data_IF_469866416517
#
_entry.id   IF_469866416517
#
_cell.length_a   1.000
_cell.length_b   1.000
_cell.length_c   1.000
_cell.angle_alpha   90.00
_cell.angle_beta   90.00
_cell.angle_gamma   90.00
#
_symmetry.space_group_name_H-M   'P 1'
#
loop_
_entity.id
_entity.type
_entity.pdbx_description
1 polymer ?
#
# COMPACT_ATOMS: atom_id res chain seq x y z
N UNK A 1 -26.68 4.36 -17.48
CA UNK A 1 -27.90 3.81 -16.35
C UNK A 1 -27.43 3.47 -15.39
N UNK A 2 -26.74 2.24 -15.39
CA UNK A 2 -26.13 1.24 -14.29
C UNK A 2 -25.49 1.57 -13.54
N UNK A 3 -24.25 2.48 -13.85
CA UNK A 3 -23.60 3.26 -13.15
C UNK A 3 -24.24 4.36 -12.27
N UNK A 4 -24.82 5.13 -12.52
CA UNK A 4 -25.18 6.22 -11.97
C UNK A 4 -26.24 5.67 -10.82
N UNK A 5 -26.92 4.99 -11.49
CA UNK A 5 -27.63 4.17 -10.38
C UNK A 5 -27.07 3.67 -8.94
N UNK A 6 -25.84 2.87 -9.46
CA UNK A 6 -24.96 2.02 -8.73
C UNK A 6 -24.39 3.96 -7.28
N UNK A 7 -23.98 4.67 -8.11
CA UNK A 7 -23.28 5.78 -7.45
C UNK A 7 -24.47 6.29 -6.55
N UNK A 8 -25.76 6.94 -7.13
CA UNK A 8 -26.79 6.96 -6.52
C UNK A 8 -27.29 5.69 -4.89
N UNK A 9 -27.02 4.98 -5.23
CA UNK A 9 -27.50 3.80 -4.28
C UNK A 9 -26.19 4.03 -3.58
N UNK A 10 -24.76 4.33 -3.30
CA UNK A 10 -23.85 4.24 -2.40
C UNK A 10 -24.09 5.77 -1.54
N UNK A 11 -24.34 6.38 -2.35
CA UNK A 11 -24.39 7.89 -1.60
C UNK A 11 -25.87 8.29 -0.68
N UNK A 12 -26.97 7.76 -1.12
CA UNK A 12 -28.13 7.79 -0.64
C UNK A 12 -28.64 6.55 -0.15
N UNK A 13 -28.27 4.99 0.05
CA UNK A 13 -28.81 3.91 0.39
C UNK A 13 -28.16 4.13 2.24
N UNK A 14 -27.31 4.71 2.27
CA UNK A 14 -26.87 4.38 4.15
C UNK A 14 -27.31 5.19 4.44
N UNK A 15 -27.73 6.72 4.25
CA UNK A 15 -28.63 7.19 5.25
C UNK A 15 -30.02 6.76 5.49
N UNK A 16 -30.48 6.66 4.00
CA UNK A 16 -32.07 6.16 3.72
C UNK A 16 -31.88 4.58 4.82
N UNK A 17 -30.81 3.39 5.22
CA UNK A 17 -31.30 2.68 5.58
C UNK A 17 -30.79 2.70 7.07
N UNK A 18 -30.13 3.85 7.53
CA UNK A 18 -30.56 4.11 8.72
C UNK A 18 -31.64 4.53 9.41
N UNK A 19 -32.27 5.38 8.77
CA UNK A 19 -33.37 6.13 8.80
C UNK A 19 -34.58 5.06 9.25
N UNK A 20 -34.70 3.80 8.30
CA UNK A 20 -35.39 2.95 8.19
C UNK A 20 -35.65 2.06 9.31
N UNK A 21 -33.94 1.68 9.99
CA UNK A 21 -33.21 0.82 10.70
C UNK A 21 -33.68 1.40 12.02
N UNK A 22 -33.45 3.07 12.23
CA UNK A 22 -33.46 3.36 13.62
C UNK A 22 -35.24 3.69 13.95
N UNK A 23 -35.91 3.58 13.39
CA UNK A 23 -37.21 3.64 13.25
C UNK A 23 -38.12 2.42 13.71
N UNK A 24 -37.38 1.10 13.10
CA UNK A 24 -37.56 0.02 13.67
C UNK A 24 -37.35 -0.69 14.75
N UNK A 25 -36.06 -0.44 14.93
CA UNK A 25 -35.50 -0.41 16.50
C UNK A 25 -35.80 0.43 17.57
N UNK A 26 -36.49 2.10 17.63
CA UNK A 26 -37.58 2.58 18.44
C UNK A 26 -38.96 1.52 18.52
N UNK A 27 -39.33 1.49 17.29
CA UNK A 27 -40.66 0.80 17.35
C UNK A 27 -40.10 -0.88 18.50
N UNK A 28 -39.18 -1.59 18.32
CA UNK A 28 -39.23 -3.13 18.91
C UNK A 28 -38.21 -2.80 19.99
N UNK A 29 -37.88 -1.94 20.60
CA UNK A 29 -37.17 -1.40 22.18
C UNK A 29 -38.07 -1.36 22.97
N UNK A 30 -39.17 -1.05 23.34
CA UNK A 30 -39.85 -0.77 24.16
C UNK A 30 -40.14 -2.74 24.35
N UNK A 31 -39.93 -3.43 25.75
CA UNK A 31 -39.65 -4.47 25.78
C UNK A 31 -40.43 -4.81 27.00
N UNK A 32 -41.68 -3.97 27.13
CA UNK A 32 -42.55 -4.19 28.46
C UNK A 32 -43.48 -5.51 28.23
N UNK A 33 -43.32 -6.34 29.01
CA UNK A 33 -44.56 -7.10 29.07
C UNK A 33 -44.21 -8.79 28.57
N UNK A 34 -42.99 -8.72 28.05
CA UNK A 34 -42.65 -9.83 27.25
C UNK A 34 -41.62 -10.73 28.51
N UNK A 35 -41.85 -12.18 28.68
CA UNK A 35 -41.54 -13.04 29.05
C UNK A 35 -40.91 -14.15 28.44
N UNK A 36 -40.14 -14.98 29.04
CA UNK A 36 -39.58 -15.81 28.29
C UNK A 36 -38.84 -16.12 26.91
N UNK A 37 -39.19 -17.09 26.17
CA UNK A 37 -38.28 -17.38 24.67
C UNK A 37 -38.94 -16.17 23.65
N UNK A 38 -40.18 -15.48 23.68
CA UNK A 38 -40.13 -13.79 22.88
C UNK A 38 -39.65 -13.31 23.00
N UNK A 39 -39.43 -12.79 24.42
CA UNK A 39 -38.14 -11.97 24.89
C UNK A 39 -37.01 -11.83 24.38
N UNK A 40 -36.11 -13.19 24.63
CA UNK A 40 -34.62 -13.43 23.48
C UNK A 40 -34.85 -13.65 22.57
N UNK A 41 -35.51 -14.03 21.18
CA UNK A 41 -36.32 -13.57 20.07
C UNK A 41 -36.16 -12.22 19.54
N UNK A 42 -36.33 -11.27 20.72
CA UNK A 42 -36.53 -9.97 20.39
C UNK A 42 -35.55 -8.84 20.63
N UNK A 43 -34.49 -9.70 21.71
CA UNK A 43 -33.72 -9.22 21.60
C UNK A 43 -32.41 -9.25 20.76
N UNK A 44 -32.09 -10.79 19.93
CA UNK A 44 -31.67 -11.14 18.89
C UNK A 44 -32.08 -10.16 17.39
N UNK A 45 -33.36 -9.52 17.60
CA UNK A 45 -33.46 -8.79 16.67
C UNK A 45 -33.17 -7.31 17.08
N UNK A 46 -32.85 -7.07 18.03
CA UNK A 46 -32.59 -5.82 18.70
C UNK A 46 -30.78 -5.54 18.03
N UNK A 47 -30.37 -6.74 18.25
CA UNK A 47 -28.89 -6.68 18.68
C UNK A 47 -28.39 -6.67 16.94
N UNK A 48 -29.38 -7.43 15.79
CA UNK A 48 -29.35 -7.65 14.69
C UNK A 48 -29.65 -6.30 14.17
N UNK A 49 -30.44 -5.27 14.65
CA UNK A 49 -30.80 -3.73 14.20
C UNK A 49 -30.17 -3.01 14.49
N UNK A 50 -29.37 -2.94 15.43
CA UNK A 50 -28.15 -2.11 15.99
C UNK A 50 -26.82 -2.47 15.20
N UNK A 51 -26.33 -3.71 15.03
CA UNK A 51 -25.39 -3.52 14.01
C UNK A 51 -25.52 -3.13 12.98
N UNK A 52 -26.94 -3.45 11.87
CA UNK A 52 -27.16 -2.85 10.62
C UNK A 52 -26.81 -1.57 10.64
N UNK A 53 -27.56 -0.53 11.95
CA UNK A 53 -27.17 0.52 11.87
C UNK A 53 -25.93 1.12 12.23
N UNK A 54 -24.77 0.51 13.02
CA UNK A 54 -23.32 0.89 13.49
C UNK A 54 -22.93 0.40 11.93
N UNK A 55 -22.91 -0.24 11.58
CA UNK A 55 -22.52 -0.63 9.59
C UNK A 55 -22.59 0.04 8.83
N UNK A 56 -23.79 0.66 8.80
CA UNK A 56 -24.89 1.87 7.79
C UNK A 56 -24.16 3.36 8.29
N UNK A 57 -23.95 3.40 9.67
CA UNK A 57 -23.12 4.75 10.29
C UNK A 57 -21.69 4.76 9.42
N UNK A 58 -21.14 3.54 9.50
CA UNK A 58 -19.90 3.45 8.88
C UNK A 58 -19.82 3.84 7.85
N UNK A 59 -20.12 2.85 6.37
CA UNK A 59 -20.19 3.74 5.46
C UNK A 59 -20.37 4.93 5.20
N UNK A 60 -21.46 5.51 5.87
CA UNK A 60 -21.81 6.86 5.07
C UNK A 60 -20.91 7.64 5.77
N UNK A 61 -19.96 7.33 7.02
CA UNK A 61 -18.75 7.94 6.89
C UNK A 61 -17.55 7.89 5.75
N UNK A 62 -17.50 6.62 5.70
CA UNK A 62 -16.44 6.13 5.22
C UNK A 62 -16.80 7.01 3.23
N UNK A 63 -18.18 7.05 2.88
CA UNK A 63 -18.85 8.16 1.84
C UNK A 63 -18.13 9.61 1.82
N UNK A 64 -18.50 10.44 3.07
CA UNK A 64 -18.31 11.63 2.95
C UNK A 64 -16.29 11.75 3.61
N UNK A 65 -15.99 10.62 3.61
CA UNK A 65 -14.74 11.22 4.21
C UNK A 65 -13.49 10.67 2.46
N UNK A 66 -14.67 10.13 1.38
CA UNK A 66 -13.96 9.77 -0.03
C UNK A 66 -13.32 11.39 -0.19
N UNK A 67 -12.20 11.22 -1.07
CA UNK A 67 -11.42 12.30 -1.68
C UNK A 67 -12.51 12.61 -2.97
N UNK A 68 -12.92 13.69 -2.88
CA UNK A 68 -13.21 14.31 -4.16
C UNK A 68 -12.34 15.01 -5.15
N UNK A 69 -11.90 14.27 -6.17
CA UNK A 69 -11.25 14.12 -7.35
C UNK A 69 -11.15 15.28 -7.88
N UNK A 70 -10.69 16.40 -7.47
CA UNK A 70 -10.54 17.51 -8.33
C UNK A 70 -9.46 17.56 -9.57
N UNK A 71 -10.48 18.40 -10.39
CA UNK A 71 -9.57 18.44 -12.18
C UNK A 71 -8.40 19.28 -11.75
N UNK A 72 -8.13 19.86 -10.61
CA UNK A 72 -7.09 20.78 -11.24
C UNK A 72 -6.62 21.22 -9.51
N UNK A 73 -6.31 20.38 -8.48
CA UNK A 73 -5.81 20.21 -7.06
C UNK A 73 -5.66 18.92 -6.74
N UNK A 74 -4.74 18.53 -5.86
CA UNK A 74 -4.67 17.62 -5.02
C UNK A 74 -5.46 17.61 -4.33
N UNK A 75 -6.21 16.33 -4.38
CA UNK A 75 -7.43 16.01 -3.45
C UNK A 75 -7.24 15.96 -2.37
N UNK A 76 -8.36 16.96 -1.59
CA UNK A 76 -7.84 16.96 -0.03
C UNK A 76 -9.69 16.98 0.36
N UNK A 77 -9.63 15.76 1.34
CA UNK A 77 -11.06 15.62 2.36
C UNK A 77 -11.23 16.65 2.79
N UNK A 78 -12.69 17.26 2.73
CA UNK A 78 -13.33 18.14 3.44
C UNK A 78 -13.57 17.94 5.45
N UNK A 79 -12.82 16.74 5.90
CA UNK A 79 -12.77 16.17 7.20
C UNK A 79 -11.74 15.56 7.20
N UNK A 80 -10.32 16.17 7.27
CA UNK A 80 -9.03 15.29 7.21
C UNK A 80 -9.07 14.59 8.50
N UNK A 81 -9.62 14.47 9.30
CA UNK A 81 -9.28 13.85 10.76
C UNK A 81 -10.62 12.69 10.83
N UNK A 82 -11.57 12.64 9.94
CA UNK A 82 -12.13 11.68 9.70
C UNK A 82 -11.91 10.61 8.72
N UNK A 83 -11.06 11.23 7.50
CA UNK A 83 -9.97 10.20 7.25
C UNK A 83 -9.30 9.91 7.56
N UNK A 84 -8.29 9.96 8.37
CA UNK A 84 -7.39 9.47 9.18
C UNK A 84 -8.31 8.48 10.16
N UNK A 85 -9.43 8.80 10.89
CA UNK A 85 -9.54 7.64 11.60
C UNK A 85 -11.38 7.48 11.67
N UNK A 86 -11.69 6.82 10.23
CA UNK A 86 -13.32 6.58 9.57
C UNK A 86 -14.17 5.46 11.21
N UNK A 87 -13.47 5.18 11.70
CA UNK A 87 -13.96 4.05 13.33
C UNK A 87 -14.28 5.02 14.14
N UNK A 88 -13.44 5.94 14.65
CA UNK A 88 -13.07 7.13 15.53
C UNK A 88 -14.93 7.26 16.08
N UNK A 89 -15.73 8.44 15.03
CA UNK A 89 -16.82 9.09 15.26
C UNK A 89 -17.65 7.72 15.43
N UNK A 90 -17.84 6.53 14.76
CA UNK A 90 -18.70 5.85 15.08
C UNK A 90 -18.64 4.68 16.26
N UNK A 91 -17.90 4.69 16.57
CA UNK A 91 -17.45 4.23 18.20
C UNK A 91 -17.94 5.27 19.14
N UNK A 92 -17.82 6.62 19.10
CA UNK A 92 -18.59 7.48 19.88
C UNK A 92 -19.75 7.66 19.86
N UNK A 93 -20.64 7.59 18.91
CA UNK A 93 -22.04 7.62 18.26
C UNK A 93 -22.53 6.47 18.67
N UNK A 94 -22.32 5.25 18.81
CA UNK A 94 -22.83 3.85 19.35
C UNK A 94 -22.61 3.95 20.66
N UNK A 95 -21.51 4.25 21.25
CA UNK A 95 -21.32 4.86 22.52
C UNK A 95 -22.49 5.56 23.13
N UNK A 96 -22.59 6.65 22.39
CA UNK A 96 -23.70 7.51 23.84
C UNK A 96 -25.05 7.07 23.08
N UNK A 97 -25.23 6.43 22.43
CA UNK A 97 -26.49 5.94 21.93
C UNK A 97 -26.65 4.50 22.59
N UNK A 98 -25.90 3.69 23.50
CA UNK A 98 -25.78 2.90 24.14
C UNK A 98 -26.10 3.72 25.73
N UNK A 99 -25.40 4.28 26.06
CA UNK A 99 -25.51 4.85 26.79
C UNK A 99 -26.98 5.35 27.42
N UNK A 100 -27.34 6.58 26.66
CA UNK A 100 -28.41 6.98 26.25
C UNK A 100 -29.77 5.56 26.65
N UNK A 101 -29.65 4.93 26.37
CA UNK A 101 -30.40 3.80 26.20
C UNK A 101 -30.41 3.15 27.51
N UNK A 102 -29.42 2.71 28.32
CA UNK A 102 -29.30 2.65 29.56
C UNK A 102 -29.54 3.40 30.93
N UNK A 103 -29.76 4.81 30.23
CA UNK A 103 -30.21 5.43 31.31
C UNK A 103 -31.81 5.89 31.74
N UNK A 104 -32.37 5.48 30.22
CA UNK A 104 -33.76 5.58 30.22
C UNK A 104 -33.98 3.92 30.95
N UNK A 105 -34.72 3.85 31.91
CA UNK A 105 -35.08 2.77 32.60
C UNK A 105 -36.35 1.55 31.94
N UNK A 106 -37.13 2.07 31.02
CA UNK A 106 -37.69 1.22 30.19
C UNK A 106 -37.17 0.70 28.77
N UNK A 107 -36.11 1.32 28.75
CA UNK A 107 -35.02 0.92 27.07
C UNK A 107 -33.72 0.20 27.69
N UNK A 108 -33.43 0.00 28.79
CA UNK A 108 -31.73 -0.77 29.75
C UNK A 108 -31.67 -1.64 29.10
N UNK A 109 -32.59 -3.05 28.71
CA UNK A 109 -32.42 -4.01 27.61
C UNK A 109 -32.18 -3.58 26.49
N UNK A 110 -32.78 -2.95 26.01
CA UNK A 110 -32.36 -2.05 24.31
C UNK A 110 -31.20 -1.97 24.07
N UNK A 111 -30.68 -0.75 25.45
CA UNK A 111 -29.58 -0.33 25.53
C UNK A 111 -28.50 -1.55 25.51
N UNK A 112 -28.49 -2.28 25.93
CA UNK A 112 -27.47 -3.92 26.04
C UNK A 112 -27.36 -4.30 25.04
N UNK A 113 -28.13 -4.23 23.91
CA UNK A 113 -28.62 -5.14 22.78
C UNK A 113 -27.66 -4.02 21.61
N UNK A 114 -27.73 -2.61 22.07
CA UNK A 114 -27.62 -1.83 20.71
C UNK A 114 -26.08 -1.95 21.14
N UNK A 115 -25.62 -2.34 22.50
CA UNK A 115 -24.11 -2.29 22.86
C UNK A 115 -23.43 -3.54 22.04
N UNK A 116 -24.03 -4.80 22.10
CA UNK A 116 -23.97 -5.51 21.51
C UNK A 116 -23.61 -6.02 20.31
N UNK A 117 -24.82 -5.06 19.54
CA UNK A 117 -24.86 -5.38 17.72
C UNK A 117 -23.53 -4.47 17.60
N UNK A 118 -23.32 -3.06 18.13
CA UNK A 118 -22.05 -2.42 18.07
C UNK A 118 -20.98 -3.10 18.17
N UNK A 119 -20.60 -4.07 19.20
CA UNK A 119 -19.06 -4.79 19.36
C UNK A 119 -19.40 -5.52 18.30
N UNK A 120 -20.04 -6.07 17.60
CA UNK A 120 -19.95 -7.14 16.84
C UNK A 120 -19.40 -6.57 15.25
N UNK A 121 -19.69 -5.52 15.08
CA UNK A 121 -19.60 -5.02 13.81
C UNK A 121 -18.37 -3.96 14.05
N UNK A 122 -17.21 -3.77 15.36
CA UNK A 122 -16.75 -2.87 15.82
C UNK A 122 -15.28 -3.55 15.73
N UNK A 123 -16.09 -5.07 16.61
CA UNK A 123 -14.56 -6.07 16.26
C UNK A 123 -14.18 -6.40 15.03
N UNK A 124 -15.25 -6.99 14.19
CA UNK A 124 -15.07 -7.39 13.13
C UNK A 124 -14.26 -6.41 12.19
N UNK A 125 -14.87 -5.28 11.63
CA UNK A 125 -13.84 -3.93 11.46
C UNK A 125 -12.63 -3.34 11.62
N UNK A 126 -12.70 -3.90 13.32
CA UNK A 126 -11.43 -3.44 14.26
C UNK A 126 -10.52 -4.59 13.95
N UNK A 127 -10.99 -6.35 13.45
CA UNK A 127 -9.96 -7.32 12.96
C UNK A 127 -9.38 -7.11 11.45
N UNK A 128 -10.30 -6.90 10.74
CA UNK A 128 -9.88 -6.45 9.57
C UNK A 128 -8.79 -4.86 9.24
N UNK A 129 -9.41 -3.97 10.14
CA UNK A 129 -8.28 -2.48 9.74
C UNK A 129 -6.79 -3.44 11.07
N UNK A 130 -7.10 -3.96 11.56
CA UNK A 130 -5.47 -5.07 11.85
C UNK A 130 -4.89 -5.43 11.62
N UNK A 131 -5.40 -6.70 10.59
CA UNK A 131 -4.59 -7.10 9.98
C UNK A 131 -4.25 -6.23 8.52
N UNK A 132 -4.98 -5.65 7.96
CA UNK A 132 -4.48 -4.81 6.61
C UNK A 132 -3.62 -3.30 6.83
N UNK A 133 -3.48 -2.73 7.79
CA UNK A 133 -3.04 -1.53 7.71
C UNK A 133 -1.61 -1.80 8.91
N UNK A 134 -1.55 -3.07 9.84
CA UNK A 134 -0.87 -3.35 10.98
C UNK A 134 1.04 -3.87 9.67
N UNK A 135 -0.14 -4.84 9.08
CA UNK A 135 1.18 -4.97 8.32
C UNK A 135 2.01 -4.32 7.05
N UNK A 136 1.44 -3.43 6.21
CA UNK A 136 1.32 -2.19 6.02
C UNK A 136 2.68 -1.06 6.88
N UNK A 137 2.04 -0.69 8.17
CA UNK A 137 3.21 -0.37 9.06
C UNK A 137 4.09 -1.14 9.31
N UNK A 138 4.04 -1.85 9.42
CA UNK A 138 5.05 -3.21 9.89
C UNK A 138 6.49 -2.91 8.54
N UNK A 139 5.97 -3.36 7.84
CA UNK A 139 6.45 -3.11 6.08
C UNK A 139 7.77 -1.59 6.38
N UNK A 140 6.44 -0.38 6.60
CA UNK A 140 7.33 1.07 6.16
C UNK A 140 8.14 1.19 7.39
N UNK A 141 8.22 0.66 8.84
CA UNK A 141 9.31 0.48 9.80
C UNK A 141 10.21 -0.20 9.23
N UNK A 142 10.04 -1.59 8.66
CA UNK A 142 11.27 -1.74 8.50
C UNK A 142 11.75 -0.99 6.80
N UNK A 143 11.20 -0.73 6.35
CA UNK A 143 12.04 0.32 5.22
C UNK A 143 12.71 1.16 5.62
N UNK A 144 12.02 2.13 6.69
CA UNK A 144 12.60 3.05 7.16
C UNK A 144 14.03 3.08 8.11
N UNK A 145 13.85 1.83 8.80
CA UNK A 145 15.22 0.91 9.29
C UNK A 145 16.43 0.59 8.51
N UNK A 146 16.01 0.07 7.14
CA UNK A 146 16.77 -0.21 5.80
C UNK A 146 17.22 1.39 5.56
N UNK A 147 16.85 1.77 5.25
CA UNK A 147 17.43 3.48 4.36
C UNK A 147 17.89 3.93 5.36
N UNK A 148 17.63 3.89 6.95
CA UNK A 148 18.73 4.78 7.58
C UNK A 148 20.22 4.25 8.11
N UNK A 149 20.08 2.45 7.24
CA UNK A 149 21.29 1.51 7.41
C UNK A 149 22.17 1.98 5.71
N UNK A 150 21.58 2.27 4.73
CA UNK A 150 21.67 2.67 4.09
C UNK A 150 22.25 4.08 4.06
N UNK A 151 21.83 5.20 4.48
CA UNK A 151 22.36 6.38 4.63
C UNK A 151 23.57 6.19 5.54
N UNK A 152 23.76 6.04 7.15
CA UNK A 152 24.75 5.61 7.63
C UNK A 152 25.92 4.61 6.79
N UNK A 153 25.55 3.29 5.45
CA UNK A 153 26.72 3.41 5.36
C UNK A 153 27.63 3.91 4.27
N UNK A 154 26.56 4.38 3.17
CA UNK A 154 26.98 5.39 2.73
C UNK A 154 27.41 6.86 2.64
N UNK A 155 27.67 7.11 4.23
CA UNK A 155 28.33 8.25 5.02
C UNK A 155 30.04 7.73 5.23
N UNK A 156 30.38 6.75 5.63
CA UNK A 156 31.52 5.69 5.38
C UNK A 156 32.45 5.87 4.68
N UNK A 157 31.99 5.91 3.59
CA UNK A 157 32.55 6.27 1.99
C UNK A 157 32.80 4.96 1.32
N UNK A 158 32.16 4.06 1.71
CA UNK A 158 32.62 2.43 1.59
C UNK A 158 32.13 2.36 -0.14
N UNK A 159 31.47 3.09 -0.83
CA UNK A 159 30.89 3.26 -2.16
C UNK A 159 31.62 4.36 -2.98
N UNK A 160 32.20 5.03 -2.48
CA UNK A 160 32.68 6.36 -2.65
C UNK A 160 33.65 6.10 -4.52
N UNK A 161 34.39 5.37 -4.17
CA UNK A 161 35.05 5.25 -4.98
C UNK A 161 35.02 4.35 -5.74
N UNK A 162 33.81 3.54 -5.96
CA UNK A 162 33.02 2.88 -7.12
C UNK A 162 32.20 4.04 -8.26
N UNK A 163 31.14 5.08 -7.19
CA UNK A 163 30.88 6.09 -7.46
C UNK A 163 31.57 6.97 -8.44
N UNK A 164 32.74 7.60 -7.94
CA UNK A 164 33.90 8.40 -8.63
C UNK A 164 33.79 7.82 -9.99
N UNK A 165 34.53 6.15 -10.31
CA UNK A 165 35.23 5.96 -11.60
C UNK A 165 34.01 5.77 -12.41
N UNK A 166 32.58 5.80 -11.98
CA UNK A 166 31.29 5.48 -12.64
C UNK A 166 31.13 6.81 -13.23
N UNK A 167 31.29 7.80 -12.59
CA UNK A 167 31.26 9.35 -12.93
C UNK A 167 32.39 9.56 -13.93
N UNK A 168 33.01 9.58 -13.87
CA UNK A 168 34.38 9.52 -15.21
C UNK A 168 34.11 8.99 -15.97
N UNK A 169 32.99 7.77 -16.24
CA UNK A 169 33.22 7.19 -17.29
C UNK A 169 31.58 7.43 -17.83
N UNK A 170 30.71 7.54 -16.69
CA UNK A 170 29.66 7.90 -17.38
C UNK A 170 29.63 9.49 -18.08
N UNK A 171 30.25 10.41 -18.20
CA UNK A 171 30.94 11.23 -18.98
C UNK A 171 30.73 10.79 -20.48
N UNK A 172 31.04 9.70 -20.57
CA UNK A 172 31.59 9.28 -22.21
C UNK A 172 30.34 8.96 -22.61
N UNK A 173 29.17 8.42 -21.80
CA UNK A 173 28.19 7.83 -22.10
C UNK A 173 26.82 8.91 -22.98
N UNK A 174 26.19 8.07 -23.77
CA UNK A 174 25.03 8.24 -24.30
C UNK A 174 24.13 8.54 -23.67
N UNK A 175 22.89 9.68 -23.44
CA UNK A 175 21.86 9.90 -23.47
C UNK A 175 20.74 8.90 -23.96
N UNK A 176 19.85 9.12 -23.03
CA UNK A 176 18.77 7.84 -23.64
C UNK A 176 17.83 8.13 -24.53
N UNK A 177 17.46 9.45 -24.48
CA UNK A 177 17.17 10.33 -25.49
C UNK A 177 17.78 9.96 -26.94
N UNK A 178 18.66 10.22 -27.01
CA UNK A 178 19.56 9.71 -28.36
C UNK A 178 19.38 8.56 -28.78
N UNK A 179 19.27 7.40 -28.21
CA UNK A 179 18.79 6.17 -28.45
C UNK A 179 17.47 5.75 -29.46
N UNK A 180 17.61 5.06 -30.31
CA UNK A 180 16.78 4.15 -31.11
C UNK A 180 16.63 3.50 -30.46
N UNK A 181 17.14 2.42 -29.89
CA UNK A 181 16.87 1.18 -28.87
C UNK A 181 17.53 1.17 -27.78
N UNK A 182 16.91 1.18 -26.55
CA UNK A 182 17.45 0.88 -25.31
C UNK A 182 17.95 -0.52 -24.84
N UNK A 183 19.16 -0.10 -24.22
CA UNK A 183 19.40 -1.37 -23.78
C UNK A 183 18.52 -2.16 -22.98
N UNK A 184 18.72 -4.03 -23.35
CA UNK A 184 17.44 -4.67 -23.01
C UNK A 184 18.48 -6.23 -22.19
N UNK A 185 17.85 -6.34 -21.38
CA UNK A 185 18.14 -7.48 -21.24
C UNK A 185 17.42 -8.89 -21.93
N UNK A 186 18.85 -9.95 -22.38
CA UNK A 186 17.72 -10.93 -23.08
C UNK A 186 16.78 -11.57 -22.58
N UNK A 187 15.27 -11.44 -22.99
CA UNK A 187 14.12 -11.90 -22.61
C UNK A 187 13.26 -11.14 -21.48
N UNK A 188 13.86 -9.93 -21.41
CA UNK A 188 12.77 -8.60 -21.34
C UNK A 188 13.27 -8.93 -19.25
N UNK A 189 12.60 -8.26 -18.90
CA UNK A 189 12.74 -7.75 -16.94
C UNK A 189 12.30 -9.16 -16.47
N UNK A 190 11.01 -9.96 -16.74
CA UNK A 190 11.35 -11.09 -15.64
C UNK A 190 12.33 -11.99 -16.01
N UNK A 191 13.10 -12.27 -16.80
CA UNK A 191 14.33 -13.19 -17.25
C UNK A 191 15.25 -12.42 -16.62
N UNK A 192 15.62 -11.19 -16.25
CA UNK A 192 16.40 -10.25 -15.45
C UNK A 192 16.42 -10.50 -13.87
N UNK A 193 14.61 -10.95 -13.61
CA UNK A 193 14.68 -11.23 -12.38
C UNK A 193 15.07 -12.38 -11.45
N UNK A 194 14.79 -13.09 -12.74
CA UNK A 194 14.81 -14.78 -12.45
C UNK A 194 16.32 -14.86 -12.36
N UNK A 195 16.87 -14.30 -13.62
CA UNK A 195 18.60 -14.41 -13.51
C UNK A 195 19.41 -14.13 -12.24
N UNK A 196 18.71 -12.34 -11.31
CA UNK A 196 18.69 -12.20 -10.05
C UNK A 196 19.10 -13.62 -9.30
N UNK A 197 18.08 -13.98 -8.98
CA UNK A 197 17.54 -15.13 -8.22
C UNK A 197 18.42 -15.87 -8.37
N UNK A 198 18.17 -16.59 -9.51
CA UNK A 198 19.46 -17.55 -9.48
C UNK A 198 20.91 -17.60 -9.59
N UNK A 199 21.21 -16.39 -9.36
CA UNK A 199 22.49 -15.66 -8.82
C UNK A 199 22.78 -15.49 -7.30
N UNK A 200 22.10 -15.28 -6.92
CA UNK A 200 21.24 -14.88 -5.73
C UNK A 200 22.51 -16.49 -4.25
N UNK A 201 23.23 -16.16 -3.39
CA UNK A 201 24.02 -16.97 -2.74
C UNK A 201 23.26 -16.91 -2.02
N UNK A 202 23.30 -18.85 -1.15
CA UNK A 202 22.59 -19.07 0.05
C UNK A 202 22.60 -18.59 0.81
N UNK A 203 24.06 -17.69 1.32
CA UNK A 203 24.42 -17.63 2.43
C UNK A 203 24.02 -16.25 2.22
N UNK A 204 23.19 -15.18 1.22
CA UNK A 204 23.09 -13.83 1.30
C UNK A 204 22.07 -13.32 2.70
N UNK A 205 22.23 -12.07 2.81
CA UNK A 205 21.27 -11.53 4.00
C UNK A 205 19.88 -11.82 3.18
N UNK A 206 18.98 -11.93 4.34
CA UNK A 206 17.62 -12.19 3.62
C UNK A 206 17.09 -10.79 4.80
N UNK A 207 15.96 -9.63 3.64
CA UNK A 207 15.56 -8.60 4.31
C UNK A 207 14.40 -8.88 4.79
N UNK A 208 14.13 -7.97 6.18
CA UNK A 208 12.89 -8.62 7.14
C UNK A 208 11.58 -8.43 5.56
N UNK A 209 11.42 -7.74 4.60
CA UNK A 209 10.21 -7.04 3.76
C UNK A 209 11.14 -7.34 2.38
N UNK A 210 10.11 -7.74 1.73
CA UNK A 210 10.55 -7.48 -0.02
C UNK A 210 11.34 -6.40 -0.37
N UNK A 211 12.44 -5.73 -0.70
CA UNK A 211 12.92 -4.69 -1.05
C UNK A 211 13.48 -5.26 -2.13
N UNK A 212 14.76 -3.96 -3.12
CA UNK A 212 15.64 -4.01 -3.68
C UNK A 212 16.12 -3.06 -3.30
N UNK A 213 17.85 -3.28 -4.39
CA UNK A 213 19.46 -2.77 -4.27
C UNK A 213 19.13 -2.07 -5.49
N UNK A 214 19.16 -0.77 -5.14
CA UNK A 214 19.61 -0.19 -6.96
C UNK A 214 20.44 0.06 -7.24
N UNK A 215 21.09 -0.90 -8.53
CA UNK A 215 22.68 -0.53 -8.62
C UNK A 215 22.47 -0.11 -10.37
N UNK A 216 23.46 0.64 -10.26
CA UNK A 216 23.98 1.71 -11.61
C UNK A 216 25.13 1.05 -12.27
N UNK A 217 25.39 1.27 -13.40
CA UNK A 217 25.60 0.69 -14.32
C UNK A 217 26.18 1.34 -15.81
N UNK A 218 27.25 0.81 -15.98
CA UNK A 218 27.25 1.34 -17.92
C UNK A 218 27.28 0.03 -18.69
N UNK A 219 26.02 -0.19 -19.54
CA UNK A 219 26.05 -0.92 -20.39
C UNK A 219 26.97 -0.67 -21.51
N UNK A 220 27.84 -1.58 -21.69
CA UNK A 220 28.75 -1.17 -22.83
C UNK A 220 28.63 -1.15 -24.29
N UNK A 221 28.82 -0.81 -25.53
CA UNK A 221 28.42 -2.11 -26.81
C UNK A 221 28.73 -3.14 -26.90
N UNK A 222 29.29 -3.83 -25.86
CA UNK A 222 29.55 -5.41 -26.33
C UNK A 222 28.46 -5.93 -25.54
N UNK A 223 27.60 -4.77 -25.07
CA UNK A 223 26.40 -5.83 -23.70
C UNK A 223 26.63 -5.86 -22.39
N UNK A 224 28.22 -5.59 -21.95
CA UNK A 224 28.69 -6.31 -21.07
C UNK A 224 28.05 -5.06 -20.16
N UNK A 225 27.88 -5.13 -18.83
CA UNK A 225 27.76 -4.08 -17.90
C UNK A 225 29.01 -3.74 -17.17
N UNK A 226 29.30 -2.57 -17.02
CA UNK A 226 30.97 -2.13 -16.25
C UNK A 226 30.22 -0.82 -15.65
N UNK A 227 31.53 -0.77 -14.80
CA UNK A 227 31.52 0.30 -13.60
C UNK A 227 30.05 -0.05 -12.82
N UNK A 228 30.02 -1.07 -11.81
CA UNK A 228 28.13 -1.17 -11.35
C UNK A 228 28.89 -0.58 -10.06
N UNK A 229 27.83 0.62 -9.21
CA UNK A 229 27.83 1.09 -8.06
C UNK A 229 26.71 1.10 -7.60
N UNK A 230 26.08 1.13 -6.24
CA UNK A 230 25.13 1.48 -5.74
C UNK A 230 24.42 2.66 -5.38
N UNK A 231 23.09 2.78 -6.23
CA UNK A 231 22.74 4.53 -5.63
C UNK A 231 22.09 4.14 -4.21
N UNK A 232 20.91 2.88 -4.51
CA UNK A 232 20.16 3.26 -3.50
C UNK A 232 20.53 1.24 -2.74
N UNK A 233 20.96 1.73 -1.12
CA UNK A 233 21.28 0.57 -0.81
C UNK A 233 20.39 0.01 0.25
N UNK A 234 21.14 -1.14 1.42
CA UNK A 234 20.15 -1.76 2.27
C UNK A 234 21.48 -1.52 3.44
N UNK A 235 22.98 -1.55 2.70
CA UNK A 235 23.95 -1.58 4.18
C UNK A 235 24.67 -2.66 3.61
N UNK A 236 25.14 -3.30 4.64
CA UNK A 236 26.67 -3.93 4.27
C UNK A 236 26.10 -5.44 3.89
N UNK A 237 26.26 -6.62 3.31
CA UNK A 237 25.83 -7.79 2.88
C UNK A 237 25.30 -7.65 1.81
N UNK A 238 24.29 -6.69 1.68
CA UNK A 238 23.27 -6.63 0.18
C UNK A 238 23.87 -5.78 -0.68
N UNK A 239 24.37 -4.87 -0.62
CA UNK A 239 25.60 -3.98 -1.61
C UNK A 239 26.29 -4.63 -2.06
N UNK A 240 27.05 -5.41 -1.47
CA UNK A 240 27.91 -5.97 -2.11
C UNK A 240 27.73 -7.45 -2.97
N UNK A 241 26.44 -7.87 -2.50
CA UNK A 241 25.88 -9.39 -3.70
C UNK A 241 25.45 -8.34 -4.38
N UNK A 242 24.86 -7.72 -4.34
CA UNK A 242 24.22 -6.93 -5.40
C UNK A 242 24.81 -6.65 -6.91
N UNK A 243 26.24 -5.65 -6.11
CA UNK A 243 27.25 -5.40 -7.07
C UNK A 243 27.60 -6.48 -7.61
N UNK A 244 28.09 -7.64 -6.94
CA UNK A 244 28.85 -8.93 -7.32
C UNK A 244 27.36 -9.52 -8.17
N UNK A 245 26.07 -9.86 -8.25
CA UNK A 245 25.49 -10.14 -8.69
C UNK A 245 25.20 -9.50 -10.46
N UNK A 246 25.18 -8.08 -10.85
CA UNK A 246 25.64 -7.29 -11.58
C UNK A 246 26.33 -7.53 -12.39
N UNK A 247 27.73 -7.92 -11.65
CA UNK A 247 28.98 -7.72 -12.79
C UNK A 247 28.85 -9.49 -12.77
N UNK A 248 27.81 -10.55 -13.09
CA UNK A 248 27.99 -11.62 -13.22
C UNK A 248 26.80 -11.97 -14.54
N UNK A 249 25.92 -10.78 -14.19
CA UNK A 249 24.99 -10.76 -15.45
C UNK A 249 25.44 -11.29 -17.10
N UNK A 250 24.15 -12.07 -17.30
CA UNK A 250 24.66 -11.85 -19.08
C UNK A 250 24.68 -11.10 -19.64
N UNK A 251 25.11 -11.22 -20.74
CA UNK A 251 25.28 -9.65 -22.31
C UNK A 251 24.05 -8.75 -22.80
N UNK A 252 23.51 -8.04 -22.20
CA UNK A 252 22.28 -7.28 -22.23
C UNK A 252 22.59 -6.89 -23.92
N UNK A 253 21.48 -6.83 -24.44
CA UNK A 253 21.45 -6.10 -25.80
C UNK A 253 21.87 -4.72 -25.47
N UNK A 254 22.81 -4.11 -26.87
CA UNK A 254 23.24 -2.91 -26.38
C UNK A 254 22.53 -1.99 -26.34
N UNK A 255 22.71 -0.59 -26.03
CA UNK A 255 21.50 0.44 -26.89
C UNK A 255 22.27 1.10 -28.03
N UNK A 256 21.27 1.25 -29.01
CA UNK A 256 21.56 1.41 -30.44
C UNK A 256 21.17 2.86 -30.48
N UNK A 257 22.14 4.29 -31.29
CA UNK A 257 21.95 5.13 -31.31
C UNK A 257 20.81 5.51 -33.08
N UNK A 258 20.08 6.10 -32.50
CA UNK A 258 19.02 6.35 -33.59
C UNK A 258 20.26 7.41 -35.10
N UNK A 259 19.66 6.59 -36.17
CA UNK A 259 20.46 6.71 -37.65
C UNK A 259 20.12 8.53 -37.91
N UNK A 260 21.16 8.75 -38.48
CA UNK A 260 21.20 9.95 -39.16
C UNK A 260 21.05 9.33 -40.70
N UNK A 261 20.66 10.36 -41.31
CA UNK A 261 20.13 10.02 -42.98
C UNK A 261 21.46 9.53 -44.24
N UNK A 262 22.81 9.42 -43.10
CA UNK A 262 23.92 9.42 -43.94
C UNK A 262 24.91 8.11 -42.83
N UNK A 263 23.78 7.99 -41.82
CA UNK A 263 24.54 6.93 -40.87
C UNK A 263 24.40 5.45 -40.22
N UNK A 264 25.00 4.47 -40.57
CA UNK A 264 24.49 3.53 -40.24
C UNK A 264 24.42 3.32 -38.38
N UNK A 265 23.26 2.68 -38.45
CA UNK A 265 23.06 2.54 -36.66
C UNK A 265 24.41 1.46 -35.96
N UNK A 266 24.77 2.17 -34.55
CA UNK A 266 25.60 1.88 -34.09
C UNK A 266 25.27 1.63 -32.52
N UNK A 267 26.23 0.68 -31.94
CA UNK A 267 25.82 0.15 -30.49
C UNK A 267 26.59 1.14 -29.41
N UNK A 268 26.46 1.59 -28.38
CA UNK A 268 26.59 2.89 -27.96
C UNK A 268 26.57 2.27 -26.14
N UNK A 269 27.36 3.01 -25.86
CA UNK A 269 27.57 3.09 -23.86
C UNK A 269 26.68 3.77 -23.63
N UNK A 270 25.73 3.08 -22.89
CA UNK A 270 24.84 3.95 -21.79
C UNK A 270 24.56 3.52 -20.43
N UNK A 271 24.54 4.40 -19.55
CA UNK A 271 24.44 4.39 -18.36
C UNK A 271 22.84 3.27 -18.06
N UNK A 272 22.61 2.15 -17.28
CA UNK A 272 21.25 1.52 -17.04
C UNK A 272 21.09 1.06 -15.42
N UNK A 273 19.96 1.50 -14.83
CA UNK A 273 19.91 1.08 -13.70
C UNK A 273 19.17 -0.48 -13.47
N UNK A 274 19.52 -1.09 -12.44
CA UNK A 274 19.36 -2.43 -12.14
C UNK A 274 19.28 -2.98 -10.71
N UNK A 275 18.10 -3.45 -10.75
CA UNK A 275 17.00 -3.86 -9.84
C UNK A 275 17.35 -4.66 -9.14
N UNK A 276 18.11 -5.32 -7.71
CA UNK A 276 18.55 -6.31 -7.53
C UNK A 276 17.27 -6.41 -6.44
N UNK A 277 16.18 -7.93 -6.72
CA UNK A 277 15.17 -7.85 -5.63
C UNK A 277 15.94 -8.98 -4.64
N UNK A 278 15.58 -8.53 -3.50
CA UNK A 278 15.88 -9.69 -2.26
C UNK A 278 14.17 -9.85 -1.68
N UNK A 279 14.15 -10.93 -1.86
CA UNK A 279 12.89 -11.80 -1.38
C UNK A 279 12.69 -12.58 0.26
N UNK A 280 11.73 -12.79 0.55
CA UNK A 280 11.47 -13.35 1.60
C UNK A 280 11.93 -15.01 1.44
#
# INVERSE_FOLDING_TARGET
>A
MGFVLLLLLVIFGPPLLLVILSVRFGQLSQLAGLTGPARTRRFIWLAVLASGMTGSLYLLLCVLSAEIPGAHAAAKSNFPWLHAHPLMPVVLVSLAITLLLLCTPTRRPAGLSFGVGALLVLGGLGTHWFFTDHQEDVKREAFYQLRQVDIAYRDTGAQRAARDSFERQAARCYHKDLLDKEPTFPGGDRALDAQVQALMRPSAPRPPVDTYVLVQGIIEPTGRVAFPHVVEGLGPGFDEEAVRIVRHLPLFEPGILRATAEGEQRPVAVHEQIYVSFYQ
#
